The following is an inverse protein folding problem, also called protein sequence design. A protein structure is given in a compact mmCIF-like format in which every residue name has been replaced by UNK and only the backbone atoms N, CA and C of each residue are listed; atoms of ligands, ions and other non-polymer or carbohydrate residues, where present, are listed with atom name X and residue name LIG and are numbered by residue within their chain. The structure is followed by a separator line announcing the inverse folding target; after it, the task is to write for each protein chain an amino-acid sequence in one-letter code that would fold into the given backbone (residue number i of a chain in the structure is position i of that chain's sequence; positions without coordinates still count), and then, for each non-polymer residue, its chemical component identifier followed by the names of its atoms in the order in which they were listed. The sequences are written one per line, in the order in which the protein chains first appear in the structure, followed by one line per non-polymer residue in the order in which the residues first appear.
data_IF_975745183132
#
_entry.id   IF_975745183132
#
_cell.length_a   1.000
_cell.length_b   1.000
_cell.length_c   1.000
_cell.angle_alpha   90.00
_cell.angle_beta   90.00
_cell.angle_gamma   90.00
#
_symmetry.space_group_name_H-M   'P 1'
#
loop_
_entity.id
_entity.type
_entity.pdbx_description
1 polymer ?
#
# COMPACT_ATOMS: atom_id res chain seq x y z
N UNK A 1 -19.61 13.04 6.18
CA UNK A 1 -18.91 12.81 7.24
C UNK A 1 -18.69 11.13 7.76
N UNK A 2 -18.18 10.16 8.65
CA UNK A 2 -18.54 8.93 9.00
C UNK A 2 -18.79 9.43 10.34
N UNK A 3 -20.05 9.32 10.74
CA UNK A 3 -20.69 9.68 12.59
C UNK A 3 -20.18 8.52 13.22
N UNK A 4 -20.45 6.96 12.96
CA UNK A 4 -20.67 5.95 13.35
C UNK A 4 -19.42 4.89 12.89
N UNK A 5 -19.03 4.09 12.95
CA UNK A 5 -18.12 2.81 12.35
C UNK A 5 -18.39 2.86 11.21
N UNK A 6 -17.95 2.63 9.88
CA UNK A 6 -17.95 2.14 8.60
C UNK A 6 -18.48 0.90 8.64
N UNK A 7 -18.79 -0.10 9.28
CA UNK A 7 -19.22 -1.13 9.07
C UNK A 7 -19.03 -1.70 7.42
N UNK A 8 -17.86 -1.24 6.77
CA UNK A 8 -17.76 -1.73 5.17
C UNK A 8 -17.41 -3.40 4.90
N UNK A 9 -18.48 -3.50 4.48
CA UNK A 9 -18.77 -5.44 3.89
C UNK A 9 -17.88 -5.75 2.85
N UNK A 10 -17.42 -4.52 2.18
CA UNK A 10 -16.58 -5.06 0.74
C UNK A 10 -15.01 -4.65 0.51
N UNK A 11 -14.65 -4.11 1.82
CA UNK A 11 -13.15 -3.16 1.82
C UNK A 11 -13.06 -2.85 2.92
N UNK A 12 -11.36 -2.99 3.13
CA UNK A 12 -10.58 -2.75 4.44
C UNK A 12 -10.13 -1.28 4.07
N UNK A 13 -10.14 -0.14 5.10
CA UNK A 13 -9.66 0.58 5.00
C UNK A 13 -8.14 1.12 6.08
N UNK A 14 -7.17 1.46 5.18
CA UNK A 14 -5.82 1.39 6.49
C UNK A 14 -5.18 3.35 6.12
N UNK A 15 -5.05 3.73 7.57
CA UNK A 15 -4.14 4.63 7.52
C UNK A 15 -3.10 4.68 7.87
N UNK A 16 -2.03 4.76 6.89
CA UNK A 16 -0.31 4.70 7.02
C UNK A 16 0.72 5.65 7.07
N UNK A 17 1.11 5.93 8.05
CA UNK A 17 2.64 6.84 8.06
C UNK A 17 3.78 6.35 8.00
N UNK A 18 4.85 6.37 7.37
CA UNK A 18 6.08 6.28 6.44
C UNK A 18 6.97 7.32 7.21
N UNK A 19 8.36 6.94 8.28
CA UNK A 19 8.85 7.76 8.63
C UNK A 19 10.08 8.27 7.18
N UNK A 20 10.93 9.52 6.92
CA UNK A 20 11.83 9.62 6.17
C UNK A 20 12.77 8.43 6.14
N UNK A 21 12.78 7.83 4.91
CA UNK A 21 13.53 7.02 3.57
C UNK A 21 13.12 5.73 4.20
N UNK A 22 11.89 5.46 5.10
CA UNK A 22 11.43 4.17 5.72
C UNK A 22 10.92 3.37 4.43
N UNK A 23 11.34 1.95 4.31
CA UNK A 23 10.86 1.23 3.43
C UNK A 23 10.46 -0.22 4.33
N UNK A 24 9.50 -0.94 3.54
CA UNK A 24 9.01 -2.10 4.04
C UNK A 24 10.13 -3.28 4.04
N UNK A 25 10.57 -3.99 4.84
CA UNK A 25 11.91 -5.05 4.89
C UNK A 25 11.27 -5.84 3.53
N UNK A 26 9.89 -6.12 3.05
CA UNK A 26 9.40 -6.97 2.20
C UNK A 26 8.81 -6.37 1.17
N UNK A 27 8.74 -7.39 0.24
CA UNK A 27 7.57 -7.52 -1.26
C UNK A 27 6.50 -8.22 -0.28
N UNK A 28 5.36 -7.89 -0.77
CA UNK A 28 4.29 -8.46 -0.50
C UNK A 28 3.64 -8.77 -1.78
N UNK A 29 2.48 -10.14 -1.77
CA UNK A 29 1.25 -10.56 -2.91
C UNK A 29 -0.22 -10.73 -2.15
N UNK A 30 -1.10 -10.56 -2.88
CA UNK A 30 -2.51 -10.73 -1.65
C UNK A 30 -2.88 -11.81 -3.04
N UNK A 31 -3.77 -12.86 -2.20
CA UNK A 31 -4.34 -14.01 -2.78
C UNK A 31 -5.83 -13.71 -3.66
N UNK A 32 -6.14 -12.32 -3.06
CA UNK A 32 -7.62 -12.11 -3.43
C UNK A 32 -7.74 -10.86 -3.60
N UNK A 33 -7.49 -9.59 -2.94
CA UNK A 33 -7.49 -8.27 -2.64
C UNK A 33 -6.60 -8.07 -4.04
N UNK A 34 -7.24 -6.64 -4.66
CA UNK A 34 -6.46 -5.36 -5.50
C UNK A 34 -6.91 -4.67 -4.31
N UNK A 35 -5.52 -3.33 -4.14
CA UNK A 35 -5.08 -1.99 -3.04
C UNK A 35 -4.77 -1.21 -4.56
N UNK A 36 -5.84 -0.50 -3.36
CA UNK A 36 -5.63 1.15 -4.12
C UNK A 36 -4.45 2.09 -3.23
N UNK A 37 -3.29 2.27 -3.52
CA UNK A 37 -2.46 2.96 -3.27
C UNK A 37 -2.68 4.60 -2.98
N UNK A 38 -3.28 5.35 -2.35
CA UNK A 38 -3.61 7.03 -2.45
C UNK A 38 -2.64 7.42 -1.24
N UNK A 39 -1.30 8.31 -1.85
CA UNK A 39 -0.53 8.97 -0.97
C UNK A 39 -1.49 10.81 -0.46
N UNK A 40 -1.27 11.01 0.55
CA UNK A 40 -2.02 11.88 0.79
C UNK A 40 -1.06 12.89 1.30
N UNK A 41 0.01 12.95 2.01
CA UNK A 41 1.25 13.56 2.43
C UNK A 41 2.64 13.53 1.85
N UNK A 42 3.39 14.38 1.99
CA UNK A 42 4.92 13.89 1.47
C UNK A 42 5.12 13.29 -0.20
N UNK A 43 6.00 12.32 0.27
CA UNK A 43 6.80 11.33 -1.34
C UNK A 43 6.48 9.93 -0.78
N UNK A 44 6.57 9.64 -1.70
CA UNK A 44 6.75 7.51 -1.63
C UNK A 44 7.28 7.64 -3.57
N UNK A 45 7.68 6.54 -3.12
CA UNK A 45 7.46 5.65 -3.75
C UNK A 45 7.24 3.94 -4.03
N UNK A 46 7.05 3.27 -5.09
CA UNK A 46 6.18 2.20 -5.07
C UNK A 46 6.84 0.54 -6.11
N UNK A 47 7.58 0.05 -5.41
CA UNK A 47 7.99 -0.88 -6.11
C UNK A 47 6.88 -2.14 -6.55
N UNK A 48 6.81 -2.23 -8.08
CA UNK A 48 5.47 -2.98 -8.16
C UNK A 48 6.11 -3.71 -9.44
N UNK A 49 6.07 -5.02 -8.83
CA UNK A 49 7.29 -6.06 -9.61
C UNK A 49 8.64 -5.68 -10.40
N UNK A 50 9.21 -5.45 -11.27
CA UNK A 50 10.34 -4.64 -11.97
C UNK A 50 10.21 -2.72 -12.17
N UNK A 51 8.86 -2.49 -11.78
CA UNK A 51 8.46 -1.16 -12.06
C UNK A 51 8.62 -0.36 -10.98
N UNK A 52 8.94 0.81 -10.80
CA UNK A 52 9.34 1.79 -9.80
C UNK A 52 8.35 2.58 -10.11
N UNK A 53 7.44 3.60 -9.44
CA UNK A 53 6.47 4.47 -9.40
C UNK A 53 6.61 5.04 -8.38
N UNK A 54 6.40 6.78 -8.88
CA UNK A 54 6.54 7.83 -8.18
C UNK A 54 5.21 8.59 -7.54
N UNK A 55 5.01 8.91 -6.45
CA UNK A 55 3.90 8.97 -6.01
C UNK A 55 4.26 10.77 -5.31
N UNK A 56 3.41 11.11 -5.94
CA UNK A 56 3.25 12.81 -5.66
C UNK A 56 1.47 12.69 -4.77
N UNK A 57 1.49 13.80 -3.84
CA UNK A 57 0.00 13.88 -2.90
C UNK A 57 -1.11 14.01 -4.34
N UNK A 58 -2.00 13.21 -3.79
CA UNK A 58 -3.66 12.33 -4.50
C UNK A 58 -2.85 11.71 -5.62
N UNK A 59 -1.36 11.35 -6.11
CA UNK A 59 -1.65 9.78 -6.90
C UNK A 59 -2.21 8.87 -6.08
N UNK A 60 -2.99 7.82 -7.47
CA UNK A 60 -3.59 6.52 -6.84
C UNK A 60 -2.90 5.72 -7.64
N UNK A 61 -2.29 4.67 -7.05
CA UNK A 61 -2.22 3.58 -7.88
C UNK A 61 -2.98 2.24 -7.49
N UNK A 62 -3.89 1.73 -8.38
CA UNK A 62 -4.22 0.22 -8.16
C UNK A 62 -3.39 -0.78 -8.02
N UNK A 63 -2.95 -1.70 -7.65
CA UNK A 63 -2.42 -2.94 -7.77
C UNK A 63 -2.77 -4.13 -7.50
N UNK A 64 -3.09 -5.43 -8.55
CA UNK A 64 -3.71 -5.99 -8.54
C UNK A 64 -3.46 -7.27 -8.08
N UNK A 65 -4.24 -8.65 -7.61
CA UNK A 65 -4.19 -9.30 -6.99
C UNK A 65 -3.22 -10.17 -7.45
N UNK A 66 -2.09 -10.98 -6.62
CA UNK A 66 -0.80 -11.55 -6.82
C UNK A 66 0.45 -10.92 -7.65
N UNK A 67 -0.02 -9.48 -7.71
CA UNK A 67 1.57 -8.57 -8.32
C UNK A 67 2.31 -8.60 -6.90
N UNK A 68 3.30 -8.51 -6.77
CA UNK A 68 4.45 -8.05 -5.70
C UNK A 68 4.20 -6.98 -5.84
N UNK A 69 4.35 -5.99 -4.18
CA UNK A 69 4.11 -4.81 -4.32
C UNK A 69 5.05 -4.28 -2.71
N UNK A 70 5.63 -3.40 -2.64
CA UNK A 70 6.59 -2.38 -1.93
C UNK A 70 6.07 -1.30 -1.74
N UNK A 71 6.22 -0.38 -0.79
CA UNK A 71 6.48 1.28 -0.55
C UNK A 71 7.77 1.92 -0.09
N UNK A 72 7.57 2.54 0.14
CA UNK A 72 9.31 3.45 0.53
C UNK A 72 8.48 5.05 0.76
N UNK A 73 8.82 5.87 1.95
CA UNK A 73 8.52 6.78 2.39
C UNK A 73 9.87 7.40 1.94
N UNK A 74 9.76 8.96 1.29
CA UNK A 74 10.34 9.88 0.60
C UNK A 74 11.41 10.36 1.53
N UNK A 75 12.20 11.63 1.19
CA UNK A 75 13.22 12.13 2.60
C UNK A 75 12.30 12.72 3.08
N UNK A 76 11.19 13.24 3.66
CA UNK A 76 10.31 13.96 4.60
C UNK A 76 9.37 12.96 5.53
N UNK A 77 9.29 11.59 4.78
CA UNK A 77 8.32 10.59 4.94
C UNK A 77 7.40 10.74 4.11
N UNK A 78 5.89 9.76 4.52
CA UNK A 78 4.76 9.59 3.53
C UNK A 78 3.89 9.20 4.22
N UNK A 79 2.35 9.64 4.06
CA UNK A 79 1.03 9.33 4.40
C UNK A 79 -0.02 8.74 3.43
N UNK A 80 -0.17 7.78 3.30
CA UNK A 80 -1.21 6.87 2.31
C UNK A 80 -2.75 6.36 3.24
N UNK A 81 -3.19 6.38 2.38
CA UNK A 81 -4.66 5.69 2.33
C UNK A 81 -4.37 4.51 1.58
N UNK A 82 -4.88 3.20 1.73
CA UNK A 82 -4.54 2.16 1.52
C UNK A 82 -5.59 1.43 1.57
N UNK A 83 -6.95 1.32 0.37
CA UNK A 83 -7.95 0.50 0.12
C UNK A 83 -7.71 -0.59 -0.37
N UNK A 84 -8.01 -1.54 0.64
CA UNK A 84 -7.98 -3.27 0.07
C UNK A 84 -9.50 -3.68 -0.35
N UNK A 85 -9.77 -4.56 -1.67
CA UNK A 85 -11.07 -4.63 -1.67
C UNK A 85 -11.25 -5.81 -2.80
N UNK A 86 -11.91 -7.39 -2.28
CA UNK A 86 -12.93 -7.36 -1.68
C UNK A 86 -12.32 -7.32 -0.11
N UNK A 87 -13.30 -7.24 1.04
CA UNK A 87 -13.15 -7.80 2.15
C UNK A 87 -12.24 -9.30 2.63
N UNK A 88 -11.24 -9.16 2.70
CA UNK A 88 -10.50 -10.69 3.57
C UNK A 88 -10.34 -10.65 4.61
N UNK A 89 -10.19 -12.12 5.02
CA UNK A 89 -9.64 -12.15 6.57
C UNK A 89 -8.10 -12.09 6.47
N UNK A 90 -7.55 -12.57 7.68
CA UNK A 90 -6.16 -12.81 7.95
C UNK A 90 -5.56 -13.71 6.94
N UNK A 91 -4.19 -13.53 6.53
CA UNK A 91 -3.94 -14.61 5.58
C UNK A 91 -3.71 -13.84 3.99
N UNK A 92 -4.39 -13.27 3.73
CA UNK A 92 -5.03 -12.95 2.26
C UNK A 92 -3.48 -12.35 1.52
N UNK A 93 -3.00 -11.75 2.56
CA UNK A 93 -1.23 -12.02 1.82
C UNK A 93 0.01 -12.51 1.89
N UNK A 94 0.84 -13.02 1.42
CA UNK A 94 1.91 -13.79 1.54
C UNK A 94 3.09 -12.17 1.32
N UNK A 95 4.27 -12.34 1.58
CA UNK A 95 5.29 -11.89 2.36
C UNK A 95 6.80 -12.38 1.36
N UNK A 96 7.57 -11.53 0.99
CA UNK A 96 9.03 -12.02 0.58
C UNK A 96 9.94 -11.09 1.49
N UNK A 97 10.95 -11.66 2.06
CA UNK A 97 11.79 -10.74 2.88
C UNK A 97 13.06 -10.46 2.02
N UNK A 98 13.48 -9.27 1.75
CA UNK A 98 14.69 -8.95 1.10
C UNK A 98 14.39 -8.96 -0.53
N UNK A 99 13.64 -8.71 -0.52
CA UNK A 99 12.42 -8.49 -2.18
C UNK A 99 12.49 -6.98 -3.04
N UNK A 100 13.02 -6.70 -1.56
CA UNK A 100 13.77 -5.02 -2.61
C UNK A 100 15.43 -5.16 -3.01
N UNK A 101 15.78 -5.40 -4.24
CA UNK A 101 17.05 -5.41 -5.00
C UNK A 101 17.87 -4.25 -5.41
N UNK A 102 17.18 -2.90 -4.84
CA UNK A 102 17.96 -1.48 -5.25
C UNK A 102 18.67 -0.92 -4.05
#
# INVERSE_FOLDING_TARGET
MAKDPLECTNCGLSYVRLGPGWRAPFGHTHKTQEEIYILIEGSARMKIEDDLVDLKPFTAVRVSPQTMRGYEGGPDGAELIVIGTPRTGPGDADMEQGWWSD
#
